data_IF_216949479061
#
_entry.id   IF_216949479061
#
_cell.length_a   1.000
_cell.length_b   1.000
_cell.length_c   1.000
_cell.angle_alpha   90.00
_cell.angle_beta   90.00
_cell.angle_gamma   90.00
#
_symmetry.space_group_name_H-M   'P 1'
#
loop_
_entity.id
_entity.type
_entity.pdbx_description
1 polymer ?
#
# COMPACT_ATOMS: atom_id res chain seq x y z
N UNK A 1 6.24 1.35 11.24
CA UNK A 1 7.36 1.21 10.36
C UNK A 1 7.21 2.28 9.40
N UNK A 2 8.40 2.80 9.24
CA UNK A 2 8.02 3.94 8.22
C UNK A 2 8.83 3.29 6.78
N UNK A 3 8.13 4.02 5.54
CA UNK A 3 8.40 3.30 4.61
C UNK A 3 8.90 4.77 3.61
N UNK A 4 10.15 4.62 3.07
CA UNK A 4 10.66 6.35 3.23
C UNK A 4 10.29 6.00 1.03
N UNK A 5 9.73 6.86 0.98
CA UNK A 5 8.96 6.71 -0.63
C UNK A 5 9.99 7.70 -1.64
N UNK A 6 10.57 7.65 -2.41
CA UNK A 6 11.80 8.26 -3.36
C UNK A 6 11.06 9.57 -3.65
N UNK A 7 11.67 10.67 -4.26
CA UNK A 7 11.87 11.64 -4.75
C UNK A 7 10.70 11.29 -6.09
N UNK A 8 10.03 12.59 -6.79
CA UNK A 8 9.40 13.22 -7.25
C UNK A 8 9.64 12.37 -8.84
N UNK A 9 10.56 12.26 -9.42
CA UNK A 9 10.99 11.62 -10.51
C UNK A 9 11.50 10.22 -10.35
N UNK A 10 11.29 9.46 -9.30
CA UNK A 10 11.31 7.95 -8.87
C UNK A 10 10.37 7.67 -8.68
N UNK A 11 9.16 8.51 -8.14
CA UNK A 11 7.80 8.45 -7.87
C UNK A 11 7.12 7.85 -9.17
N UNK A 12 7.40 8.44 -10.43
CA UNK A 12 6.64 7.87 -11.98
C UNK A 12 6.92 6.65 -11.99
N UNK A 13 8.43 5.95 -11.39
CA UNK A 13 8.50 4.59 -12.03
C UNK A 13 8.34 3.58 -10.23
N UNK A 14 7.51 3.91 -9.90
CA UNK A 14 6.86 3.12 -8.51
C UNK A 14 5.82 2.71 -9.00
N UNK A 15 5.57 0.91 -9.41
CA UNK A 15 4.63 0.40 -10.04
C UNK A 15 4.50 -0.13 -8.74
N UNK A 16 3.20 -0.83 -8.93
CA UNK A 16 2.62 -2.01 -7.59
C UNK A 16 3.27 -2.94 -7.44
N UNK A 17 4.38 -3.34 -8.55
CA UNK A 17 5.35 -4.26 -8.21
C UNK A 17 6.46 -4.42 -7.37
N UNK A 18 6.58 -2.56 -7.54
CA UNK A 18 7.97 -2.38 -6.30
C UNK A 18 7.26 -2.26 -5.38
N UNK A 19 6.10 -1.26 -4.93
CA UNK A 19 5.66 -1.81 -3.78
C UNK A 19 5.85 -2.61 -3.07
N UNK A 20 5.29 -3.68 -3.82
CA UNK A 20 5.13 -4.78 -2.54
C UNK A 20 6.35 -6.05 -2.78
N UNK A 21 7.45 -5.31 -3.74
CA UNK A 21 8.58 -6.08 -3.40
C UNK A 21 8.88 -5.12 -2.40
N UNK A 22 9.32 -3.75 -1.84
CA UNK A 22 9.77 -3.15 -0.64
C UNK A 22 9.18 -3.65 0.70
N UNK A 23 7.68 -3.11 0.82
CA UNK A 23 6.86 -4.12 1.64
C UNK A 23 7.34 -5.54 2.04
N UNK A 24 7.55 -6.64 1.27
CA UNK A 24 7.93 -7.85 1.68
C UNK A 24 9.17 -7.91 2.19
N UNK A 25 10.05 -7.10 1.65
CA UNK A 25 11.34 -6.89 2.09
C UNK A 25 11.79 -6.17 3.99
N UNK A 26 10.94 -5.39 3.54
CA UNK A 26 11.27 -4.54 4.88
C UNK A 26 10.06 -5.54 6.36
N UNK A 27 8.97 -6.05 5.91
CA UNK A 27 8.56 -7.22 7.20
C UNK A 27 9.69 -7.81 6.91
N UNK A 28 10.48 -8.64 5.99
CA UNK A 28 11.19 -9.64 5.82
C UNK A 28 10.44 -10.78 5.72
N UNK A 29 9.25 -11.07 4.88
CA UNK A 29 8.76 -12.12 4.39
C UNK A 29 8.88 -12.70 3.15
N UNK A 30 9.73 -14.08 3.26
CA UNK A 30 10.27 -14.64 2.73
C UNK A 30 9.77 -16.15 1.92
N UNK A 31 8.38 -16.03 2.54
CA UNK A 31 7.79 -17.59 2.47
C UNK A 31 7.26 -17.30 0.71
N UNK A 32 7.94 -18.51 0.15
CA UNK A 32 7.44 -18.62 -1.30
C UNK A 32 6.27 -18.64 -1.80
N UNK A 33 5.28 -19.08 -0.51
CA UNK A 33 3.93 -19.57 -0.92
C UNK A 33 3.13 -18.54 -0.52
N UNK A 34 3.30 -16.94 -0.14
CA UNK A 34 2.88 -15.83 0.33
C UNK A 34 2.46 -14.63 -0.50
N UNK A 35 1.30 -14.53 -1.08
CA UNK A 35 0.84 -13.22 -1.80
C UNK A 35 0.46 -12.16 -0.25
N UNK A 36 0.67 -11.29 -0.79
CA UNK A 36 0.23 -10.29 -0.19
C UNK A 36 -0.59 -8.81 -1.01
N UNK A 37 -1.85 -8.47 0.06
CA UNK A 37 -2.67 -7.25 -0.19
C UNK A 37 -2.22 -6.15 0.35
N UNK A 38 -2.12 -5.11 -0.29
CA UNK A 38 -1.94 -4.05 0.07
C UNK A 38 -2.96 -2.70 0.61
N UNK A 39 -3.29 -1.97 1.57
CA UNK A 39 -4.57 -1.11 1.50
C UNK A 39 -4.36 -0.05 2.04
N UNK A 40 -4.62 1.30 1.76
CA UNK A 40 -4.42 2.39 2.70
C UNK A 40 -5.68 2.92 3.46
N UNK A 41 -6.18 4.17 4.09
CA UNK A 41 -7.27 4.68 4.59
C UNK A 41 -7.17 5.77 4.74
N UNK A 42 -7.73 6.72 4.18
CA UNK A 42 -7.40 8.29 4.73
C UNK A 42 -7.82 8.40 6.15
N UNK A 43 -7.44 9.77 6.63
CA UNK A 43 -7.39 9.88 7.78
C UNK A 43 -8.89 10.60 7.90
N UNK A 44 -9.47 10.44 9.24
CA UNK A 44 -10.88 10.81 9.91
C UNK A 44 -11.43 11.81 9.31
N UNK A 45 -10.23 13.19 9.04
CA UNK A 45 -10.27 14.66 8.76
C UNK A 45 -10.35 14.73 7.53
N UNK A 46 -9.86 14.03 6.60
CA UNK A 46 -10.13 13.79 5.11
C UNK A 46 -11.25 13.27 4.68
N UNK A 47 -12.15 12.21 5.36
CA UNK A 47 -13.39 11.76 5.19
C UNK A 47 -14.05 12.60 4.97
N UNK A 48 -14.49 13.81 5.54
CA UNK A 48 -15.34 14.66 6.17
C UNK A 48 -16.83 14.87 5.03
N UNK A 49 -16.55 14.64 3.67
CA UNK A 49 -17.07 14.91 2.87
C UNK A 49 -17.62 13.53 2.10
N UNK A 50 -17.33 12.32 2.43
CA UNK A 50 -17.50 11.05 1.67
C UNK A 50 -18.21 10.15 2.47
N UNK A 51 -19.50 10.20 2.67
CA UNK A 51 -19.88 9.43 3.48
C UNK A 51 -19.95 7.68 3.38
N UNK A 52 -18.24 6.74 3.60
CA UNK A 52 -17.57 5.50 3.55
C UNK A 52 -16.61 5.80 4.20
N UNK A 53 -16.16 6.84 4.59
CA UNK A 53 -14.43 6.69 5.04
C UNK A 53 -13.94 5.67 5.89
N UNK A 54 -14.52 4.67 6.51
CA UNK A 54 -14.22 3.58 7.13
C UNK A 54 -13.81 2.43 6.08
N UNK A 55 -13.92 2.10 5.30
CA UNK A 55 -13.45 1.48 3.63
C UNK A 55 -12.07 1.69 3.48
N UNK A 56 -10.59 0.54 3.83
CA UNK A 56 -9.97 0.64 3.66
C UNK A 56 -9.67 0.17 1.85
N UNK A 57 -8.88 1.35 1.48
CA UNK A 57 -8.77 1.83 -0.44
C UNK A 57 -7.60 0.63 -0.65
N UNK A 58 -7.52 -0.59 -1.68
CA UNK A 58 -6.86 -1.44 -2.20
C UNK A 58 -6.13 -1.19 -2.85
N UNK A 59 -4.91 -1.50 -2.97
CA UNK A 59 -3.65 -1.02 -4.09
C UNK A 59 -3.68 -2.35 -4.98
N UNK A 60 -4.35 -2.41 -6.43
CA UNK A 60 -4.60 -3.83 -7.10
C UNK A 60 -3.03 -3.24 -8.44
N UNK A 61 -3.19 -1.83 -8.59
CA UNK A 61 -2.40 -1.91 -9.95
C UNK A 61 -1.71 -0.34 -9.81
N UNK A 62 -0.73 0.01 -10.66
CA UNK A 62 -0.10 1.07 -11.33
C UNK A 62 -0.86 2.17 -10.75
N UNK A 63 -2.04 2.22 -11.06
CA UNK A 63 -3.34 4.15 -10.93
C UNK A 63 -3.51 4.05 -9.40
N UNK A 64 -3.99 2.86 -8.62
CA UNK A 64 -3.97 3.01 -7.35
C UNK A 64 -2.91 3.57 -6.67
N UNK A 65 -1.65 2.76 -6.83
CA UNK A 65 0.08 3.82 -6.23
C UNK A 65 -0.42 4.90 -6.64
N UNK A 66 -0.46 5.11 -7.53
CA UNK A 66 -0.45 7.19 -7.77
C UNK A 66 -1.56 7.65 -6.75
N UNK A 67 -2.87 6.81 -6.80
CA UNK A 67 -3.43 7.57 -5.89
C UNK A 67 -2.77 7.34 -4.43
N UNK A 68 -2.60 6.57 -3.73
CA UNK A 68 -1.50 6.42 -2.38
C UNK A 68 -0.23 7.41 -2.19
N UNK A 69 0.38 7.75 -3.55
CA UNK A 69 1.42 8.75 -3.45
C UNK A 69 0.98 10.02 -3.85
N UNK A 70 -0.07 10.35 -3.95
CA UNK A 70 -0.60 11.70 -4.43
C UNK A 70 -1.57 12.27 -2.58
N UNK A 71 -2.15 10.58 -1.93
CA UNK A 71 -2.27 11.22 -1.06
C UNK A 71 -0.98 11.45 0.22
N UNK A 72 -0.21 10.71 0.13
CA UNK A 72 0.71 11.19 1.26
C UNK A 72 0.90 12.27 1.00
N UNK A 73 1.55 12.93 -0.20
CA UNK A 73 1.93 14.38 -0.92
C UNK A 73 0.92 15.23 -0.20
N UNK A 74 -0.70 15.10 0.51
CA UNK A 74 -1.26 15.82 1.15
C UNK A 74 -1.37 15.48 2.67
N UNK A 75 -0.89 14.21 3.04
CA UNK A 75 -0.41 14.11 4.59
C UNK A 75 0.66 13.41 4.84
N UNK A 76 1.63 14.49 5.74
CA UNK A 76 2.54 13.70 6.33
C UNK A 76 3.27 12.40 6.45
N UNK A 77 2.19 11.45 6.92
CA UNK A 77 2.13 9.88 7.11
C UNK A 77 1.09 9.19 6.48
N UNK A 78 0.89 7.68 6.10
CA UNK A 78 -0.27 7.43 5.54
C UNK A 78 -0.14 5.53 5.96
N UNK A 79 -0.59 5.49 6.88
CA UNK A 79 -1.31 3.97 7.29
C UNK A 79 -1.32 2.78 6.20
N UNK A 80 -0.25 2.42 6.14
CA UNK A 80 0.14 0.92 5.02
C UNK A 80 -0.37 -0.32 5.41
N UNK A 81 -1.67 -0.97 5.30
CA UNK A 81 -2.30 -1.92 5.81
C UNK A 81 -1.43 -3.09 4.62
N UNK A 82 -1.74 -4.39 5.83
CA UNK A 82 -0.04 -4.88 4.67
C UNK A 82 -1.25 -6.57 5.14
N UNK A 83 -2.29 -7.26 4.54
CA UNK A 83 -2.67 -8.61 5.07
C UNK A 83 -2.15 -9.60 4.00
N UNK A 84 -1.81 -10.43 5.08
CA UNK A 84 -0.91 -11.71 4.36
C UNK A 84 -1.44 -13.29 3.81
N UNK A 85 -1.63 -13.76 2.66
CA UNK A 85 -2.42 -14.75 2.17
C UNK A 85 -1.35 -15.96 2.28
N UNK A 86 -1.77 -16.82 2.73
CA UNK A 86 -0.96 -18.00 2.67
C UNK A 86 -1.90 -18.95 1.54
N UNK A 87 -1.02 -19.53 0.69
CA UNK A 87 -1.46 -20.38 0.14
C UNK A 87 -1.25 -21.96 0.17
N UNK A 88 -1.90 -22.40 0.84
CA UNK A 88 -1.92 -23.89 1.45
C UNK A 88 -2.30 -24.72 -0.14
N UNK A 89 -1.14 -24.74 -0.36
CA UNK A 89 -1.42 -26.38 -1.43
C UNK A 89 -1.49 -27.17 -0.74
N UNK A 90 -3.11 -28.13 -0.84
CA UNK A 90 -3.28 -28.62 0.37
C UNK A 90 -3.13 -30.10 -0.56
N UNK A 91 -2.48 -30.78 -0.04
CA UNK A 91 -1.99 -32.25 -0.37
C UNK A 91 -3.68 -32.88 -0.91
#
# INVERSE_FOLDING_TARGET
>A
MRIQIPDQDTVRLITGSWLVKMVKSTLRIVAPNVSIKLSYQYPSWMQIDAGDGSTPQFISDDYDVESFVHMRRKIEEVNLYVTILEHNNGF
#
